data_IF_260817237509
#
_entry.id   IF_260817237509
#
_cell.length_a   1.000
_cell.length_b   1.000
_cell.length_c   1.000
_cell.angle_alpha   90.00
_cell.angle_beta   90.00
_cell.angle_gamma   90.00
#
_symmetry.space_group_name_H-M   'P 1'
#
loop_
_entity.id
_entity.type
_entity.pdbx_description
1 polymer ?
#
# COMPACT_ATOMS: atom_id res chain seq x y z
N UNK A 1 29.09 32.20 -1.85
CA UNK A 1 28.46 31.42 -1.87
C UNK A 1 29.69 29.98 -1.06
N UNK A 2 28.82 29.78 0.13
CA UNK A 2 29.75 28.79 1.29
C UNK A 2 29.19 27.71 0.08
N UNK A 3 29.86 26.80 -0.05
CA UNK A 3 29.74 25.53 -0.04
C UNK A 3 29.58 24.65 1.07
N UNK A 4 28.32 23.55 1.12
CA UNK A 4 28.27 22.91 2.38
C UNK A 4 29.23 21.82 1.97
N UNK A 5 30.17 21.47 3.26
CA UNK A 5 31.15 20.35 3.36
C UNK A 5 29.96 19.00 3.33
N UNK A 6 30.63 17.91 2.89
CA UNK A 6 29.69 16.16 2.46
C UNK A 6 28.92 16.32 3.86
N UNK A 7 29.85 16.28 5.16
CA UNK A 7 28.52 16.41 6.61
C UNK A 7 26.99 17.37 6.82
N UNK A 8 27.94 18.55 6.56
CA UNK A 8 26.70 19.43 5.93
C UNK A 8 25.50 19.49 4.85
N UNK A 9 25.94 18.81 4.00
CA UNK A 9 24.42 18.29 3.22
C UNK A 9 24.34 17.06 3.32
N UNK A 10 24.44 16.06 3.84
CA UNK A 10 24.37 14.63 4.40
C UNK A 10 23.39 15.10 5.77
N UNK A 11 23.20 15.77 6.89
CA UNK A 11 22.66 16.52 7.71
C UNK A 11 21.63 17.37 7.13
N UNK A 12 21.43 17.81 6.05
CA UNK A 12 20.12 18.67 5.56
C UNK A 12 19.59 18.06 4.56
N UNK A 13 20.22 17.27 3.84
CA UNK A 13 19.56 15.71 2.82
C UNK A 13 18.65 14.80 4.37
N UNK A 14 19.08 14.80 5.38
CA UNK A 14 18.18 14.34 6.16
C UNK A 14 17.41 14.94 6.96
N UNK A 15 17.68 16.01 6.76
CA UNK A 15 16.82 16.66 8.02
C UNK A 15 15.37 17.19 6.69
N UNK A 16 15.41 17.48 5.68
CA UNK A 16 14.72 17.31 4.52
C UNK A 16 13.54 16.79 4.03
N UNK A 17 14.65 15.48 4.37
CA UNK A 17 13.70 13.95 4.27
C UNK A 17 12.59 14.03 5.83
N UNK A 18 12.97 14.26 6.54
CA UNK A 18 12.63 14.43 7.75
C UNK A 18 11.56 15.34 7.56
N UNK A 19 11.44 16.60 7.27
CA UNK A 19 10.87 17.69 6.64
C UNK A 19 9.20 16.54 6.24
N UNK A 20 9.74 16.23 4.71
CA UNK A 20 8.91 15.56 4.02
C UNK A 20 8.06 14.91 4.68
N UNK A 21 8.32 13.81 5.30
CA UNK A 21 8.13 12.57 6.58
C UNK A 21 6.70 13.22 7.09
N UNK A 22 7.17 14.36 7.72
CA UNK A 22 6.34 15.03 8.88
C UNK A 22 5.02 15.43 7.94
N UNK A 23 5.19 16.35 6.83
CA UNK A 23 4.21 17.21 6.14
C UNK A 23 3.47 15.57 5.63
N UNK A 24 3.78 14.77 4.92
CA UNK A 24 3.63 13.44 4.50
C UNK A 24 2.54 13.10 5.73
N UNK A 25 3.11 12.58 6.60
CA UNK A 25 2.66 11.59 7.48
C UNK A 25 1.29 12.99 8.10
N UNK A 26 1.31 14.48 8.06
CA UNK A 26 0.30 15.51 8.25
C UNK A 26 -0.94 15.27 7.67
N UNK A 27 -0.49 15.32 6.00
CA UNK A 27 -2.12 15.32 5.69
C UNK A 27 -2.25 13.99 5.53
N UNK A 28 -1.72 12.43 5.43
CA UNK A 28 -2.43 11.51 5.26
C UNK A 28 -3.10 11.25 6.72
N UNK A 29 -3.07 11.86 7.73
CA UNK A 29 -3.44 11.94 9.08
C UNK A 29 -4.83 12.72 9.21
N UNK A 30 -4.71 14.24 8.28
CA UNK A 30 -5.79 14.72 8.13
C UNK A 30 -6.77 13.65 7.16
N UNK A 31 -6.22 13.60 6.01
CA UNK A 31 -7.26 12.14 5.22
C UNK A 31 -8.09 11.44 6.26
N UNK A 32 -7.26 10.66 6.79
CA UNK A 32 -7.60 9.73 7.53
C UNK A 32 -8.81 10.00 8.58
N UNK A 33 -8.50 11.31 9.17
CA UNK A 33 -9.44 11.58 10.28
C UNK A 33 -10.75 12.80 9.69
N UNK A 34 -10.69 12.88 8.43
CA UNK A 34 -11.76 13.50 7.55
C UNK A 34 -12.24 12.70 7.25
N UNK A 35 -12.11 11.35 6.59
CA UNK A 35 -12.75 10.08 6.24
C UNK A 35 -13.64 9.35 7.06
N UNK A 36 -13.11 9.56 8.27
CA UNK A 36 -13.47 9.05 9.88
C UNK A 36 -14.53 9.46 10.19
N UNK A 37 -14.26 10.78 10.14
CA UNK A 37 -15.14 12.05 10.76
C UNK A 37 -16.96 12.03 9.98
N UNK A 38 -16.35 11.99 8.35
CA UNK A 38 -17.63 11.65 7.25
C UNK A 38 -18.53 10.33 8.01
N UNK A 39 -17.29 9.52 7.86
CA UNK A 39 -18.65 8.14 8.32
C UNK A 39 -19.13 8.17 10.04
N UNK A 40 -18.63 8.92 11.10
CA UNK A 40 -19.31 8.73 12.37
C UNK A 40 -20.37 10.04 12.02
N UNK A 41 -20.30 11.60 11.43
CA UNK A 41 -21.20 12.11 11.07
C UNK A 41 -22.04 11.89 10.67
N UNK A 42 -22.52 10.81 9.77
CA UNK A 42 -23.62 10.23 8.47
C UNK A 42 -23.73 9.12 9.39
N UNK A 43 -23.46 8.72 10.38
CA UNK A 43 -24.11 7.23 11.36
C UNK A 43 -24.25 6.05 10.10
N UNK A 44 -23.39 6.06 8.85
CA UNK A 44 -23.15 4.88 8.10
C UNK A 44 -24.88 5.10 7.48
N UNK A 45 -25.41 6.02 7.40
CA UNK A 45 -27.14 6.21 6.99
C UNK A 45 -26.69 7.15 5.42
N UNK A 46 -26.62 6.55 4.80
CA UNK A 46 -25.46 6.98 3.17
C UNK A 46 -26.37 8.20 2.27
N UNK A 47 -26.81 9.35 2.36
CA UNK A 47 -27.00 10.51 1.76
C UNK A 47 -25.90 10.78 0.73
N UNK A 48 -24.73 10.20 1.10
CA UNK A 48 -23.34 10.00 -0.14
C UNK A 48 -22.97 8.52 -0.08
N UNK A 49 -24.11 7.76 -0.60
CA UNK A 49 -23.83 6.28 -1.14
C UNK A 49 -22.52 6.37 -2.02
N UNK A 50 -22.11 6.77 -3.12
CA UNK A 50 -21.28 6.83 -4.18
C UNK A 50 -19.83 7.08 -3.62
N UNK A 51 -20.03 7.28 -2.37
CA UNK A 51 -18.80 7.05 -1.71
C UNK A 51 -18.15 6.11 -1.21
N UNK A 52 -19.10 5.42 -0.39
CA UNK A 52 -18.48 4.12 0.13
C UNK A 52 -19.45 2.63 -0.11
N UNK A 53 -19.94 2.81 -1.54
CA UNK A 53 -20.38 1.77 -1.94
C UNK A 53 -19.78 1.15 -2.77
N UNK A 54 -19.98 -0.39 -3.10
CA UNK A 54 -19.34 -1.12 -4.24
C UNK A 54 -19.19 -0.04 -5.17
N UNK A 55 -18.35 -0.08 -6.60
CA UNK A 55 -18.03 1.08 -7.44
C UNK A 55 -18.04 2.09 -6.77
N UNK A 56 -17.42 3.14 -5.68
CA UNK A 56 -17.23 4.43 -4.87
C UNK A 56 -16.09 4.40 -5.02
N UNK A 57 -16.02 5.78 -4.68
CA UNK A 57 -15.32 6.94 -4.87
C UNK A 57 -14.25 6.36 -4.10
N UNK A 58 -14.15 5.89 -2.85
CA UNK A 58 -13.12 4.95 -2.63
C UNK A 58 -11.96 4.26 -3.08
N UNK A 59 -13.13 2.78 -3.76
CA UNK A 59 -12.44 1.72 -4.43
C UNK A 59 -11.63 2.64 -5.66
N UNK A 60 -12.64 3.29 -6.36
CA UNK A 60 -11.51 4.04 -7.89
C UNK A 60 -10.30 4.81 -7.56
N UNK A 61 -10.55 5.61 -6.07
CA UNK A 61 -8.89 6.38 -5.93
C UNK A 61 -8.09 5.25 -5.41
N UNK A 62 -8.27 3.70 -4.40
CA UNK A 62 -7.88 2.74 -4.17
C UNK A 62 -7.00 2.21 -5.45
N UNK A 63 -7.16 2.08 -6.28
CA UNK A 63 -6.82 1.40 -7.85
C UNK A 63 -6.34 2.33 -8.38
N UNK A 64 -6.53 4.16 -7.97
CA UNK A 64 -5.60 4.90 -8.44
C UNK A 64 -4.51 4.88 -8.14
N UNK A 65 -4.12 4.75 -6.57
CA UNK A 65 -3.21 4.33 -5.61
C UNK A 65 -2.03 3.37 -5.89
N UNK A 66 -2.82 1.99 -6.12
CA UNK A 66 -2.49 1.05 -6.38
C UNK A 66 -1.41 0.97 -7.72
N UNK A 67 -2.45 1.50 -9.19
CA UNK A 67 -1.53 1.95 -10.31
C UNK A 67 -0.78 3.12 -10.03
N UNK A 68 -0.43 3.74 -9.25
CA UNK A 68 0.40 4.80 -9.12
C UNK A 68 1.64 4.08 -8.60
N UNK A 69 1.74 3.69 -7.51
CA UNK A 69 2.66 2.46 -6.90
C UNK A 69 3.06 1.48 -7.95
N UNK A 70 2.67 1.07 -8.55
CA UNK A 70 2.81 0.23 -9.65
C UNK A 70 3.45 1.15 -10.42
N UNK A 71 3.42 1.96 -11.11
CA UNK A 71 4.16 3.33 -12.02
C UNK A 71 5.46 3.45 -11.90
N UNK A 72 5.24 4.28 -10.18
CA UNK A 72 6.78 4.32 -9.32
C UNK A 72 7.46 3.66 -9.41
N UNK A 73 7.45 1.83 -9.26
CA UNK A 73 8.10 0.63 -9.11
C UNK A 73 8.96 0.36 -10.55
N UNK A 74 7.95 0.44 -11.77
CA UNK A 74 7.74 0.85 -13.36
C UNK A 74 8.68 1.11 -13.90
N UNK A 75 9.02 2.55 -13.21
CA UNK A 75 9.77 3.73 -13.87
C UNK A 75 11.26 3.40 -13.16
N UNK A 76 11.22 3.04 -11.52
CA UNK A 76 12.56 2.82 -10.79
C UNK A 76 13.81 1.75 -10.68
N UNK A 77 12.84 1.00 -11.77
CA UNK A 77 14.01 -0.82 -11.92
C UNK A 77 15.00 -0.02 -13.28
N UNK A 78 15.17 0.81 -13.42
CA UNK A 78 15.70 0.81 -14.84
C UNK A 78 17.62 1.59 -13.84
N UNK A 79 18.53 1.09 -14.37
CA UNK A 79 20.21 0.87 -13.77
C UNK A 79 19.80 0.69 -12.65
N UNK A 80 19.00 -0.44 -11.66
CA UNK A 80 19.43 -0.74 -10.79
C UNK A 80 20.24 -2.36 -11.16
N UNK A 81 21.00 -2.66 -9.92
CA UNK A 81 21.38 -4.19 -9.87
C UNK A 81 20.21 -5.22 -9.89
N UNK A 82 20.73 -6.38 -10.45
CA UNK A 82 19.70 -7.67 -10.37
C UNK A 82 18.45 -8.01 -9.31
N UNK A 83 18.90 -8.21 -8.25
CA UNK A 83 18.02 -8.12 -6.84
C UNK A 83 16.94 -6.47 -6.74
N UNK A 84 18.01 -6.21 -6.48
CA UNK A 84 16.68 -4.84 -6.52
C UNK A 84 15.85 -4.43 -7.83
N UNK A 85 16.25 -4.89 -8.99
CA UNK A 85 15.45 -4.90 -10.13
C UNK A 85 14.24 -5.89 -10.65
N UNK A 86 14.61 -6.76 -9.66
CA UNK A 86 13.37 -7.90 -9.71
C UNK A 86 12.74 -7.74 -8.46
N UNK A 87 13.21 -6.51 -7.27
CA UNK A 87 12.08 -6.47 -6.43
C UNK A 87 10.94 -5.34 -6.79
N UNK A 88 11.92 -4.09 -8.26
CA UNK A 88 10.97 -2.91 -8.49
C UNK A 88 9.58 -3.68 -9.00
N UNK A 89 10.51 -4.69 -10.06
CA UNK A 89 9.02 -5.50 -10.82
C UNK A 89 8.65 -6.45 -10.41
N UNK A 90 8.47 -6.95 -9.48
CA UNK A 90 7.67 -7.96 -8.77
C UNK A 90 6.62 -7.08 -8.33
N UNK A 91 7.05 -5.48 -7.25
CA UNK A 91 5.91 -4.96 -6.97
C UNK A 91 5.24 -3.76 -7.93
N UNK A 92 5.81 -3.72 -8.79
CA UNK A 92 5.24 -3.24 -9.99
C UNK A 92 3.97 -4.09 -10.10
N UNK A 93 4.33 -5.25 -10.51
CA UNK A 93 3.48 -6.48 -11.18
C UNK A 93 1.85 -6.36 -10.08
N UNK A 94 2.88 -6.61 -9.02
CA UNK A 94 1.72 -7.06 -7.96
C UNK A 94 1.13 -5.51 -7.71
N UNK A 95 1.17 -4.44 -7.40
CA UNK A 95 0.34 -3.07 -7.19
C UNK A 95 -0.45 -3.31 -8.31
N UNK A 96 0.07 -3.73 -9.87
CA UNK A 96 -1.05 -3.57 -10.67
C UNK A 96 -2.03 -4.48 -11.29
N UNK A 97 -1.85 -5.85 -10.08
CA UNK A 97 -2.84 -6.84 -10.38
C UNK A 97 -3.79 -6.49 -9.17
N UNK A 98 -3.23 -5.55 -7.76
CA UNK A 98 -4.52 -5.43 -6.77
C UNK A 98 -5.11 -4.11 -7.24
N UNK A 99 -5.06 -3.11 -8.13
CA UNK A 99 -5.19 -2.14 -8.47
C UNK A 99 -6.28 -2.43 -9.48
N UNK A 100 -6.12 -3.83 -10.01
CA UNK A 100 -6.67 -4.07 -11.35
C UNK A 100 -7.62 -5.26 -10.46
N UNK A 101 -8.33 -5.62 -9.60
CA UNK A 101 -8.78 -6.23 -8.93
C UNK A 101 -9.88 -6.02 -7.96
N UNK A 102 -9.15 -4.65 -7.58
CA UNK A 102 -9.87 -3.31 -6.94
C UNK A 102 -11.52 -2.98 -7.81
N UNK A 103 -10.96 -2.63 -9.01
CA UNK A 103 -12.15 -2.11 -9.58
C UNK A 103 -12.76 -3.32 -11.21
N UNK A 104 -12.22 -4.44 -10.53
CA UNK A 104 -12.45 -5.92 -11.30
C UNK A 104 -12.38 -5.88 -12.82
N UNK A 105 -11.03 -5.44 -12.97
CA UNK A 105 -10.25 -5.57 -14.06
C UNK A 105 -11.19 -4.70 -15.00
N UNK A 106 -11.91 -3.40 -14.29
CA UNK A 106 -12.63 -2.80 -15.60
C UNK A 106 -13.87 -3.04 -15.71
N UNK A 107 -14.27 -4.17 -15.77
CA UNK A 107 -15.28 -4.91 -16.07
C UNK A 107 -16.68 -3.60 -16.22
N UNK A 108 -16.74 -3.11 -15.28
CA UNK A 108 -18.16 -2.39 -14.66
C UNK A 108 -17.79 -0.99 -15.88
N UNK A 109 -16.55 -0.67 -15.95
CA UNK A 109 -16.37 0.60 -16.68
C UNK A 109 -16.34 0.67 -18.22
N UNK A 110 -16.02 -1.06 -18.81
CA UNK A 110 -16.12 -1.24 -20.16
C UNK A 110 -17.57 -1.81 -20.34
N UNK A 111 -18.41 -1.90 -19.50
CA UNK A 111 -19.51 -2.65 -19.89
C UNK A 111 -19.50 -4.44 -20.07
N UNK A 112 -18.02 -4.99 -19.58
CA UNK A 112 -17.92 -6.27 -20.09
C UNK A 112 -18.98 -7.47 -19.02
N UNK A 113 -19.84 -8.05 -19.33
CA UNK A 113 -20.87 -9.06 -19.11
C UNK A 113 -19.75 -10.04 -18.46
N UNK A 114 -20.24 -10.54 -16.81
CA UNK A 114 -19.64 -11.01 -16.16
C UNK A 114 -19.72 -12.90 -17.23
N UNK A 115 -18.79 -13.31 -17.42
CA UNK A 115 -18.77 -15.00 -17.96
C UNK A 115 -20.31 -15.38 -17.30
N UNK A 116 -20.57 -16.29 -17.96
CA UNK A 116 -21.62 -17.36 -17.10
C UNK A 116 -20.79 -18.49 -16.45
N UNK A 117 -19.56 -19.08 -16.55
CA UNK A 117 -18.62 -19.71 -15.66
C UNK A 117 -17.97 -19.03 -14.39
N UNK A 118 -18.26 -17.75 -14.58
CA UNK A 118 -18.04 -16.72 -12.94
C UNK A 118 -19.57 -16.88 -12.09
N UNK A 119 -20.36 -16.51 -13.14
CA UNK A 119 -21.70 -16.33 -12.53
C UNK A 119 -21.69 -16.92 -11.39
N UNK A 120 -21.38 -18.78 -11.56
CA UNK A 120 -21.94 -19.36 -10.30
C UNK A 120 -20.96 -20.17 -9.63
N UNK A 121 -19.81 -18.98 -9.42
CA UNK A 121 -18.77 -19.42 -8.18
C UNK A 121 -18.13 -17.92 -7.85
N UNK A 122 -18.76 -16.55 -8.18
CA UNK A 122 -18.43 -15.65 -7.62
C UNK A 122 -19.22 -14.97 -7.19
N UNK A 123 -19.71 -14.84 -5.78
CA UNK A 123 -20.20 -13.83 -5.02
C UNK A 123 -21.00 -12.77 -5.20
N UNK A 124 -20.31 -12.02 -6.35
CA UNK A 124 -20.95 -10.36 -6.71
C UNK A 124 -20.79 -10.36 -8.43
N UNK A 125 -20.84 -11.87 -8.66
CA UNK A 125 -20.93 -11.72 -10.45
C UNK A 125 -19.95 -10.99 -11.26
N UNK A 126 -18.81 -10.90 -10.53
CA UNK A 126 -17.44 -9.96 -10.99
C UNK A 126 -16.24 -10.80 -11.78
N UNK A 127 -15.55 -10.66 -12.16
CA UNK A 127 -13.82 -10.82 -12.64
C UNK A 127 -13.03 -10.84 -11.87
N UNK A 128 -13.11 -10.16 -10.76
CA UNK A 128 -11.83 -10.30 -9.83
C UNK A 128 -12.19 -11.75 -9.15
N UNK A 129 -11.13 -12.09 -9.07
CA UNK A 129 -10.34 -13.60 -8.15
C UNK A 129 -10.39 -13.79 -7.10
N UNK A 130 -10.72 -12.29 -6.40
CA UNK A 130 -11.13 -12.57 -4.90
C UNK A 130 -11.97 -12.72 -4.10
N UNK A 131 -13.32 -12.40 -5.43
CA UNK A 131 -14.85 -12.41 -4.87
C UNK A 131 -15.06 -14.24 -5.03
N UNK A 132 -14.16 -15.16 -5.69
CA UNK A 132 -14.41 -16.03 -5.68
C UNK A 132 -14.99 -16.37 -4.78
N UNK A 133 -15.83 -17.75 -4.43
CA UNK A 133 -16.34 -18.19 -3.10
C UNK A 133 -15.44 -19.04 -2.22
N UNK A 134 -15.07 -19.63 -1.65
CA UNK A 134 -13.63 -20.02 -0.70
C UNK A 134 -12.07 -19.64 -0.96
N UNK A 135 -11.91 -18.51 -2.09
CA UNK A 135 -10.69 -17.77 -2.23
C UNK A 135 -11.00 -16.82 -1.99
N UNK A 136 -11.58 -15.96 -1.25
CA UNK A 136 -11.43 -15.10 -0.83
C UNK A 136 -11.14 -14.53 0.39
N UNK A 137 -11.07 -15.22 1.47
CA UNK A 137 -10.89 -15.25 2.80
C UNK A 137 -9.16 -16.04 2.64
N UNK A 138 -8.90 -16.98 1.56
CA UNK A 138 -7.57 -17.13 1.52
C UNK A 138 -6.55 -15.90 1.33
N UNK A 139 -7.13 -15.10 0.11
CA UNK A 139 -6.68 -13.79 -0.63
C UNK A 139 -6.26 -12.65 0.62
N UNK A 140 -7.49 -13.14 1.58
CA UNK A 140 -7.59 -11.87 2.35
C UNK A 140 -6.58 -11.98 3.55
N UNK A 141 -6.51 -13.18 3.90
CA UNK A 141 -5.21 -13.67 5.10
C UNK A 141 -3.90 -13.76 4.45
N UNK A 142 -3.79 -14.10 2.95
CA UNK A 142 -2.24 -13.56 2.44
C UNK A 142 -2.03 -12.67 2.18
N UNK A 143 -2.78 -11.01 1.97
CA UNK A 143 -2.44 -10.26 2.45
C UNK A 143 -1.97 -9.52 3.38
N UNK A 144 -2.71 -10.14 4.62
CA UNK A 144 -2.46 -9.46 6.06
C UNK A 144 -1.21 -9.92 6.74
N UNK A 145 -1.05 -11.14 5.51
CA UNK A 145 0.90 -12.04 6.35
C UNK A 145 1.88 -11.35 5.17
N UNK A 146 1.44 -11.05 4.82
CA UNK A 146 2.25 -10.17 3.25
C UNK A 146 2.98 -8.33 3.94
N UNK A 147 1.59 -8.41 4.01
CA UNK A 147 1.30 -6.45 4.61
C UNK A 147 2.44 -6.98 6.12
N UNK A 148 2.26 -8.01 6.78
CA UNK A 148 2.51 -8.15 8.52
C UNK A 148 4.31 -8.57 7.79
N UNK A 149 4.59 -8.90 6.89
CA UNK A 149 6.02 -9.22 6.46
C UNK A 149 6.95 -8.09 5.88
N UNK A 150 5.96 -7.91 5.17
CA UNK A 150 7.28 -6.25 4.67
C UNK A 150 7.02 -5.02 5.32
N UNK A 151 6.20 -4.35 5.71
CA UNK A 151 5.57 -3.27 6.54
C UNK A 151 5.52 -3.34 8.13
N UNK A 152 6.38 -4.42 8.54
CA UNK A 152 6.91 -4.98 10.08
C UNK A 152 7.64 -5.56 10.17
N UNK A 153 7.66 -7.09 9.97
CA UNK A 153 9.09 -7.91 10.33
C UNK A 153 9.96 -7.49 9.72
N UNK A 154 10.14 -7.17 8.05
CA UNK A 154 11.56 -7.13 7.63
C UNK A 154 11.96 -5.82 8.48
N UNK A 155 11.53 -4.58 8.31
CA UNK A 155 11.93 -3.35 8.37
C UNK A 155 12.30 -3.35 10.15
N UNK A 156 11.42 -4.29 11.03
CA UNK A 156 12.14 -4.60 12.31
C UNK A 156 13.16 -5.13 12.66
N UNK A 157 13.11 -6.33 11.83
CA UNK A 157 14.45 -7.13 12.21
C UNK A 157 16.00 -6.79 10.99
N UNK A 158 15.66 -5.83 10.77
CA UNK A 158 16.79 -4.66 10.05
C UNK A 158 16.78 -4.07 10.71
N UNK A 159 16.23 -3.71 12.00
CA UNK A 159 16.87 -2.44 12.96
C UNK A 159 17.60 -3.18 13.93
N UNK A 160 17.10 -4.75 14.45
CA UNK A 160 17.92 -5.06 15.34
C UNK A 160 19.01 -6.25 15.18
N UNK A 161 19.03 -7.07 13.72
CA UNK A 161 19.97 -7.76 13.24
C UNK A 161 21.18 -7.34 12.13
N UNK A 162 22.44 -6.89 12.34
CA UNK A 162 23.01 -6.93 11.30
C UNK A 162 23.14 -7.69 10.44
N UNK A 163 23.10 -9.26 10.79
CA UNK A 163 22.59 -9.83 10.08
C UNK A 163 21.74 -9.92 8.92
N UNK A 164 20.52 -9.39 9.57
CA UNK A 164 19.62 -9.14 8.28
C UNK A 164 19.71 -8.36 7.56
N UNK A 165 20.15 -7.34 8.14
CA UNK A 165 20.52 -5.82 7.99
C UNK A 165 21.24 -6.57 6.06
N UNK A 166 22.92 -7.02 6.38
CA UNK A 166 23.42 -7.89 5.32
C UNK A 166 22.90 -8.14 4.37
N UNK A 167 21.85 -9.40 5.07
CA UNK A 167 20.95 -10.39 4.08
C UNK A 167 20.06 -9.23 2.99
N UNK A 168 19.06 -8.09 3.74
CA UNK A 168 18.70 -7.38 2.79
C UNK A 168 19.35 -6.60 1.80
N UNK A 169 20.40 -6.06 1.95
CA UNK A 169 21.37 -5.46 0.90
C UNK A 169 21.62 -6.20 -0.16
N UNK A 170 22.11 -7.67 0.11
CA UNK A 170 22.02 -8.55 -0.74
C UNK A 170 21.75 -9.17 -1.67
N UNK A 171 19.96 -9.42 -0.77
CA UNK A 171 19.18 -9.88 -1.70
C UNK A 171 18.32 -7.98 -2.39
N UNK A 172 18.87 -7.62 -1.68
CA UNK A 172 17.72 -6.13 -2.32
C UNK A 172 16.54 -5.74 -1.91
N UNK A 173 16.39 -6.51 -0.61
CA UNK A 173 14.85 -6.43 -0.79
C UNK A 173 14.66 -5.29 0.00
N UNK A 174 13.50 -4.80 -0.50
CA UNK A 174 12.54 -3.83 -0.38
C UNK A 174 12.34 -3.20 1.53
N UNK A 175 12.35 -2.18 1.63
CA UNK A 175 12.33 -1.64 3.45
C UNK A 175 11.08 -0.88 3.21
N UNK A 176 10.29 -1.22 4.29
CA UNK A 176 9.05 -0.27 4.46
C UNK A 176 9.17 0.79 5.20
N UNK A 177 9.11 2.16 4.89
CA UNK A 177 9.23 3.27 5.71
C UNK A 177 8.40 3.47 7.38
N UNK A 178 9.17 3.09 8.31
CA UNK A 178 8.32 3.18 9.52
C UNK A 178 8.02 4.03 10.06
N UNK A 179 8.33 5.16 9.49
CA UNK A 179 7.55 6.20 9.71
C UNK A 179 6.20 6.87 8.90
N UNK A 180 6.04 6.15 8.98
CA UNK A 180 4.45 5.98 7.76
C UNK A 180 3.91 4.54 8.18
N UNK A 181 4.60 3.44 9.53
CA UNK A 181 3.66 2.43 9.39
C UNK A 181 2.57 2.12 9.92
N UNK A 182 2.42 3.54 10.87
CA UNK A 182 0.80 3.65 11.58
C UNK A 182 -0.07 3.91 10.62
N UNK A 183 -0.11 4.00 9.58
CA UNK A 183 -0.99 3.54 8.31
C UNK A 183 -1.79 2.55 8.35
N UNK A 184 -0.84 1.70 7.87
CA UNK A 184 -0.99 0.41 7.60
C UNK A 184 -1.83 -0.29 9.31
N UNK A 185 -1.43 0.32 10.72
CA UNK A 185 -1.91 -0.28 11.29
C UNK A 185 -3.25 0.26 11.79
N UNK A 186 -3.51 1.88 11.25
CA UNK A 186 -4.62 2.64 11.47
C UNK A 186 -5.79 1.23 10.39
N UNK A 187 -5.18 1.08 8.89
CA UNK A 187 -6.24 0.46 7.95
C UNK A 187 -6.14 -0.99 8.12
N UNK A 188 -4.68 -1.69 9.21
CA UNK A 188 -5.54 -3.00 9.69
C UNK A 188 -6.59 -2.90 10.71
N UNK A 189 -6.51 -2.05 11.36
CA UNK A 189 -7.43 -1.70 12.21
C UNK A 189 -8.90 -1.70 12.01
N UNK A 190 -8.86 -1.09 11.27
CA UNK A 190 -10.25 -0.58 10.65
C UNK A 190 -10.77 -2.09 9.61
N UNK A 191 -9.93 -2.60 9.23
CA UNK A 191 -10.38 -4.09 8.59
C UNK A 191 -10.66 -5.17 9.44
N UNK A 192 -9.79 -5.33 10.44
CA UNK A 192 -9.84 -6.38 11.84
C UNK A 192 -11.04 -6.25 12.61
N UNK A 193 -10.99 -4.85 13.33
CA UNK A 193 -11.36 -4.93 14.57
C UNK A 193 -13.07 -4.85 14.49
N UNK A 194 -13.75 -4.77 13.60
CA UNK A 194 -15.52 -4.84 13.36
C UNK A 194 -15.72 -6.53 13.24
N UNK A 195 -14.94 -7.05 12.32
CA UNK A 195 -14.51 -8.24 12.52
C UNK A 195 -14.41 -9.40 14.34
N UNK A 196 -13.36 -8.93 14.46
CA UNK A 196 -12.98 -9.37 15.53
C UNK A 196 -14.08 -8.88 17.18
N UNK A 197 -14.94 -7.91 17.00
CA UNK A 197 -16.16 -7.69 18.10
C UNK A 197 -17.48 -8.27 17.47
N UNK A 198 -17.26 -8.84 16.35
CA UNK A 198 -18.47 -9.56 15.74
C UNK A 198 -19.96 -8.30 15.77
N UNK A 199 -19.22 -7.28 15.04
CA UNK A 199 -20.09 -6.18 14.29
C UNK A 199 -20.86 -6.55 13.43
N UNK A 200 -21.89 -6.86 12.26
CA UNK A 200 -21.88 -7.05 11.39
C UNK A 200 -21.33 -6.62 10.15
N UNK A 201 -21.23 -7.50 9.01
CA UNK A 201 -20.49 -6.88 8.13
C UNK A 201 -20.48 -5.86 7.38
N UNK A 202 -19.86 -5.00 8.32
CA UNK A 202 -19.79 -3.16 7.42
C UNK A 202 -19.05 -2.97 6.22
N UNK A 203 -19.54 -2.90 5.04
CA UNK A 203 -18.75 -2.54 3.85
C UNK A 203 -17.92 -1.42 3.91
N UNK A 204 -18.77 -0.19 4.80
CA UNK A 204 -17.61 0.95 5.08
C UNK A 204 -16.36 1.10 5.72
N UNK A 205 -15.93 0.41 7.09
CA UNK A 205 -14.44 0.49 7.41
C UNK A 205 -13.89 -0.59 6.55
N UNK A 206 -14.00 -1.25 5.88
CA UNK A 206 -13.15 -2.34 4.81
C UNK A 206 -12.43 -1.36 3.99
N UNK A 207 -13.27 -0.70 3.11
CA UNK A 207 -12.91 0.24 1.97
C UNK A 207 -12.22 1.31 2.98
N UNK A 208 -12.61 2.22 3.46
CA UNK A 208 -11.90 2.85 4.57
C UNK A 208 -10.29 2.17 4.81
N UNK A 209 -10.21 1.02 4.85
CA UNK A 209 -8.84 0.36 5.39
C UNK A 209 -8.20 0.31 4.24
N UNK A 210 -8.87 -0.58 2.87
CA UNK A 210 -8.28 -0.86 1.93
C UNK A 210 -7.78 0.62 1.09
N UNK A 211 -8.40 1.76 1.30
CA UNK A 211 -7.89 2.93 0.80
C UNK A 211 -6.58 3.32 1.47
N UNK A 212 -6.78 3.09 2.84
CA UNK A 212 -5.49 3.73 3.12
C UNK A 212 -4.28 2.44 3.62
N UNK A 213 -4.62 1.45 3.09
CA UNK A 213 -3.43 0.41 2.62
C UNK A 213 -2.68 0.63 1.10
N UNK A 214 -3.92 1.46 0.04
CA UNK A 214 -3.17 1.85 -1.36
C UNK A 214 -2.30 3.14 -0.97
N UNK A 215 -2.99 4.13 -0.22
CA UNK A 215 -2.12 4.75 0.10
C UNK A 215 -0.60 4.41 0.40
N UNK A 216 -0.55 3.64 1.90
CA UNK A 216 0.90 3.48 2.45
C UNK A 216 1.75 2.89 1.53
N UNK A 217 1.33 2.41 0.20
CA UNK A 217 1.98 1.84 -1.04
C UNK A 217 2.88 3.03 -1.34
N UNK A 218 2.71 4.29 -1.97
CA UNK A 218 3.16 5.07 -2.41
C UNK A 218 4.36 5.26 -1.71
N UNK A 219 4.78 6.15 -0.24
CA UNK A 219 6.10 6.45 0.38
C UNK A 219 6.89 5.17 0.13
N UNK A 220 6.25 3.83 0.46
CA UNK A 220 6.85 2.47 0.44
C UNK A 220 7.73 2.52 -1.30
N UNK A 221 7.04 3.08 -2.62
CA UNK A 221 7.66 3.28 -3.83
C UNK A 221 8.16 3.61 -3.67
N UNK A 222 7.82 5.23 -3.53
CA UNK A 222 9.38 6.03 -3.55
C UNK A 222 10.52 5.99 -2.82
N UNK A 223 10.70 5.41 -1.87
CA UNK A 223 11.35 4.78 -0.43
C UNK A 223 12.42 3.74 -1.44
N UNK A 224 12.00 2.56 -2.02
CA UNK A 224 12.80 1.98 -3.07
C UNK A 224 12.95 2.10 -4.26
N UNK A 225 12.33 3.12 -4.85
CA UNK A 225 12.37 2.60 -6.54
C UNK A 225 13.36 4.32 -6.70
N UNK A 226 12.71 5.36 -6.24
CA UNK A 226 13.54 6.47 -6.76
C UNK A 226 14.67 6.81 -5.29
N UNK A 227 15.06 6.74 -4.37
CA UNK A 227 16.51 6.67 -3.65
C UNK A 227 17.12 5.85 -3.77
N UNK A 228 18.51 6.46 -4.00
CA UNK A 228 19.77 5.50 -3.74
C UNK A 228 20.09 4.78 -2.61
N UNK A 229 19.27 3.97 -1.97
CA UNK A 229 19.52 3.46 -0.98
C UNK A 229 20.40 2.47 -0.65
N UNK A 230 20.68 2.02 -1.67
CA UNK A 230 21.81 1.06 -1.79
C UNK A 230 23.32 1.54 -2.47
N UNK A 231 23.58 2.60 -2.80
CA UNK A 231 24.75 3.38 -3.48
C UNK A 231 25.48 3.89 -2.12
N UNK A 232 24.77 3.94 -0.75
CA UNK A 232 25.30 4.46 0.77
C UNK A 232 25.80 3.46 1.46
N UNK A 233 25.79 2.05 0.56
CA UNK A 233 26.39 0.89 1.57
C UNK A 233 27.67 0.28 0.65
N UNK A 234 28.01 0.58 -0.65
CA UNK A 234 29.13 0.40 -0.82
C UNK A 234 29.99 1.13 -0.86
N UNK A 235 29.97 2.89 -0.46
CA UNK A 235 30.68 3.28 0.50
C UNK A 235 30.82 3.13 1.70
N UNK A 236 30.59 2.36 2.49
CA UNK A 236 30.57 1.99 3.91
C UNK A 236 31.17 0.21 4.27
N UNK A 237 31.90 -0.42 2.98
CA UNK A 237 32.39 -1.11 3.30
C UNK A 237 33.96 -1.47 2.51
#
# INVERSE_FOLDING_TARGET
>A
MTTLNETQVKVRQKGDQYRYDIWLNCFITLLATNLLSIYVATNGTSDLGFVFQEDGLLESLSAVFYFSAAGIFAFGFKNKPAPLRFWCLFFAVLMFMVGGEEISWGQRIFGIATPASLESVNVQNEFNIHNIDGIHQHVRMAGVAFVGIFCFLIPISNRFSRQMKQFYIQWGVPLFPLSTAWLVVISTLFMVVPRAINLPDLFVPDEIGEFLLSFAWIPFALNNSLENRFGRLEQNL
#
